data_IF_951182159336
#
_entry.id   IF_951182159336
#
_cell.length_a   1.000
_cell.length_b   1.000
_cell.length_c   1.000
_cell.angle_alpha   90.00
_cell.angle_beta   90.00
_cell.angle_gamma   90.00
#
_symmetry.space_group_name_H-M   'P 1'
#
loop_
_entity.id
_entity.type
_entity.pdbx_description
1 polymer ?
#
# COMPACT_ATOMS: atom_id res chain seq x y z
N UNK A 1 -39.06 0.61 50.86
CA UNK A 1 -38.08 -0.18 49.19
C UNK A 1 -38.76 0.27 47.59
N UNK A 2 -38.16 1.16 47.32
CA UNK A 2 -38.62 1.57 45.55
C UNK A 2 -38.39 3.01 45.54
N UNK A 3 -37.48 3.29 45.13
CA UNK A 3 -37.50 5.03 44.92
C UNK A 3 -36.95 5.16 42.90
N UNK A 4 -38.20 5.38 42.42
CA UNK A 4 -38.30 5.02 40.71
C UNK A 4 -37.98 6.87 40.68
N UNK A 5 -36.66 7.16 40.22
CA UNK A 5 -36.80 8.72 39.17
C UNK A 5 -35.44 8.32 38.16
N UNK A 6 -36.36 7.69 36.95
CA UNK A 6 -34.85 7.87 35.64
C UNK A 6 -35.22 8.94 34.86
N UNK A 7 -33.72 9.76 35.08
CA UNK A 7 -33.07 11.10 34.41
C UNK A 7 -32.86 11.01 33.36
N UNK A 8 -33.86 11.34 32.05
CA UNK A 8 -33.57 11.19 30.99
C UNK A 8 -32.69 12.91 30.77
N UNK A 9 -31.34 12.77 30.44
CA UNK A 9 -30.37 13.96 30.28
C UNK A 9 -30.61 14.07 28.85
N UNK A 10 -31.02 15.05 29.16
CA UNK A 10 -31.99 15.97 27.64
C UNK A 10 -30.38 16.41 27.57
N UNK A 11 -29.80 16.01 25.80
CA UNK A 11 -28.84 16.70 25.56
C UNK A 11 -29.58 17.75 24.63
N UNK A 12 -29.35 18.98 24.79
CA UNK A 12 -29.52 20.33 24.18
C UNK A 12 -28.75 20.31 23.00
N UNK A 13 -29.45 20.17 21.68
CA UNK A 13 -28.90 20.43 20.61
C UNK A 13 -28.51 21.77 20.18
N UNK A 14 -26.72 22.53 20.97
CA UNK A 14 -27.08 23.74 20.58
C UNK A 14 -26.57 24.06 19.11
N UNK A 15 -27.26 24.39 18.58
CA UNK A 15 -26.92 24.83 16.76
C UNK A 15 -25.21 25.50 16.67
N UNK A 16 -24.73 24.64 16.30
CA UNK A 16 -23.52 24.82 16.07
C UNK A 16 -23.13 26.11 14.89
N UNK A 17 -22.33 27.41 14.67
CA UNK A 17 -22.52 28.33 13.64
C UNK A 17 -21.24 27.51 13.02
N UNK A 18 -21.92 27.78 11.52
CA UNK A 18 -22.06 27.25 9.99
C UNK A 18 -20.09 28.39 9.73
N UNK A 19 -19.32 27.37 9.58
CA UNK A 19 -17.93 28.02 9.18
C UNK A 19 -18.05 28.72 7.86
N UNK A 20 -17.26 29.65 7.56
CA UNK A 20 -17.65 30.25 6.07
C UNK A 20 -17.00 29.45 4.81
N UNK A 21 -16.85 29.23 3.99
CA UNK A 21 -16.31 28.53 3.06
C UNK A 21 -14.79 29.00 2.57
N UNK A 22 -14.29 28.81 2.93
CA UNK A 22 -12.42 28.96 2.73
C UNK A 22 -12.15 28.37 1.20
N UNK A 23 -12.34 29.89 0.44
CA UNK A 23 -11.56 30.06 -0.88
C UNK A 23 -9.90 30.35 -0.33
N UNK A 24 -9.22 29.20 -1.21
CA UNK A 24 -7.87 28.34 -0.98
C UNK A 24 -6.83 29.02 -0.61
N UNK A 25 -6.09 29.25 0.25
CA UNK A 25 -4.46 29.45 0.50
C UNK A 25 -3.74 28.95 1.81
N UNK A 26 -2.99 27.75 1.28
CA UNK A 26 -1.91 27.64 2.72
C UNK A 26 -2.19 26.53 3.13
N UNK A 27 -2.79 25.21 2.59
CA UNK A 27 -2.59 24.00 2.80
C UNK A 27 -1.33 23.09 2.20
N UNK A 28 -0.70 22.60 2.62
CA UNK A 28 0.71 21.67 2.39
C UNK A 28 -0.57 20.84 1.64
N UNK A 29 0.04 20.94 0.30
CA UNK A 29 -0.52 19.90 -0.33
C UNK A 29 -0.40 18.50 -0.21
N UNK A 30 -0.91 17.53 0.42
CA UNK A 30 -0.15 15.98 0.58
C UNK A 30 -0.31 15.36 -0.94
N UNK A 31 1.03 15.13 -1.54
CA UNK A 31 1.55 14.59 -2.81
C UNK A 31 1.25 12.54 -2.43
N UNK A 32 0.89 12.45 -3.72
CA UNK A 32 0.55 10.65 -3.28
C UNK A 32 1.91 10.33 -3.84
N UNK A 33 2.52 10.60 -4.55
CA UNK A 33 3.89 10.57 -4.79
C UNK A 33 5.38 11.28 -5.58
N UNK A 34 5.99 11.14 -4.24
CA UNK A 34 7.28 11.61 -4.93
C UNK A 34 8.16 11.16 -5.89
N UNK A 35 8.71 12.21 -6.95
CA UNK A 35 9.50 11.62 -7.60
C UNK A 35 10.53 11.04 -7.51
N UNK A 36 11.06 9.77 -8.77
CA UNK A 36 12.40 8.95 -8.43
C UNK A 36 13.65 10.23 -7.77
N UNK A 37 13.90 10.74 -8.16
CA UNK A 37 15.36 11.53 -7.31
C UNK A 37 14.94 12.38 -6.27
N UNK A 38 13.57 12.71 -5.72
CA UNK A 38 13.67 13.18 -4.88
C UNK A 38 13.29 12.37 -3.87
N UNK A 39 13.06 11.02 -4.22
CA UNK A 39 12.53 9.76 -3.41
C UNK A 39 14.10 9.07 -3.06
N UNK A 40 15.04 8.78 -3.83
CA UNK A 40 17.11 8.37 -3.79
C UNK A 40 17.40 9.47 -3.31
N UNK A 41 17.09 11.04 -2.76
CA UNK A 41 17.67 11.79 -2.10
C UNK A 41 17.08 12.44 -0.90
N UNK A 42 15.89 11.51 -0.13
CA UNK A 42 14.63 12.02 1.27
C UNK A 42 14.83 13.50 0.87
N UNK A 43 14.52 13.97 -0.42
CA UNK A 43 14.24 15.78 -0.13
C UNK A 43 12.62 15.67 -0.59
N UNK A 44 12.47 16.86 -0.30
CA UNK A 44 10.47 17.50 -0.01
C UNK A 44 10.41 17.54 -1.69
N UNK A 45 9.64 16.74 -2.11
CA UNK A 45 8.93 17.08 -3.84
C UNK A 45 7.60 18.02 -3.46
N UNK A 46 7.89 18.54 -4.74
CA UNK A 46 6.41 19.42 -4.60
C UNK A 46 5.11 18.68 -4.99
N UNK A 47 5.64 17.41 -6.28
CA UNK A 47 4.42 17.11 -6.91
C UNK A 47 4.17 17.58 -8.13
N UNK A 48 4.30 18.69 -8.62
CA UNK A 48 4.27 19.55 -9.82
C UNK A 48 4.48 18.86 -11.40
N UNK A 49 3.55 18.61 -12.13
CA UNK A 49 3.91 17.81 -13.09
C UNK A 49 3.84 18.88 -14.38
N UNK A 50 4.68 18.33 -15.24
CA UNK A 50 6.03 17.35 -15.71
C UNK A 50 6.86 17.16 -15.21
N UNK A 51 7.72 18.00 -14.69
CA UNK A 51 8.75 18.26 -13.35
C UNK A 51 8.49 19.23 -12.22
N UNK A 52 8.61 17.83 -11.23
CA UNK A 52 8.90 18.78 -9.76
C UNK A 52 9.35 20.76 -9.67
N UNK A 53 9.25 21.40 -8.53
CA UNK A 53 9.85 22.48 -8.64
C UNK A 53 11.20 21.85 -8.18
N UNK A 54 11.28 21.07 -7.22
CA UNK A 54 13.42 20.88 -6.95
C UNK A 54 13.82 20.78 -7.98
N UNK A 55 13.58 19.55 -8.70
CA UNK A 55 14.05 19.20 -10.30
C UNK A 55 14.43 20.03 -11.05
N UNK A 56 13.42 20.78 -10.73
CA UNK A 56 13.51 22.16 -12.43
C UNK A 56 14.15 23.33 -11.62
N UNK A 57 14.02 23.56 -10.57
CA UNK A 57 15.61 24.45 -10.18
C UNK A 57 17.21 23.98 -9.90
N UNK A 58 17.24 22.77 -10.02
CA UNK A 58 18.30 22.05 -10.19
C UNK A 58 19.02 21.22 -11.22
N UNK A 59 18.00 21.17 -12.10
CA UNK A 59 18.16 20.91 -13.47
C UNK A 59 18.20 19.93 -13.71
N UNK A 60 18.07 18.72 -12.79
CA UNK A 60 17.76 16.98 -12.81
C UNK A 60 17.22 16.29 -13.68
N UNK A 61 16.79 15.10 -13.56
CA UNK A 61 16.27 14.22 -14.43
C UNK A 61 14.91 14.03 -13.25
N UNK A 62 13.58 14.47 -13.28
CA UNK A 62 12.67 14.07 -13.09
C UNK A 62 11.72 13.29 -13.25
N UNK A 63 11.26 11.68 -13.04
CA UNK A 63 10.80 10.76 -13.17
C UNK A 63 9.60 10.32 -12.28
N UNK A 64 8.28 10.00 -12.70
CA UNK A 64 7.48 9.28 -11.74
C UNK A 64 7.45 8.36 -12.48
N UNK A 65 7.69 6.82 -11.47
CA UNK A 65 7.45 5.55 -11.80
C UNK A 65 5.79 5.57 -11.80
N UNK A 66 5.22 5.43 -12.81
CA UNK A 66 4.05 4.71 -13.15
C UNK A 66 3.57 3.79 -12.55
N UNK A 67 2.83 3.70 -11.80
CA UNK A 67 2.14 2.61 -11.15
C UNK A 67 2.10 1.40 -11.87
N UNK A 68 1.48 1.98 -12.94
CA UNK A 68 0.83 0.81 -14.21
C UNK A 68 2.36 0.19 -14.52
N UNK A 69 3.33 0.53 -14.53
CA UNK A 69 4.22 -0.60 -15.20
C UNK A 69 5.15 -1.50 -14.13
N UNK A 70 4.96 -0.81 -12.88
CA UNK A 70 4.82 -2.24 -11.61
C UNK A 70 4.16 -3.24 -12.10
N UNK A 71 2.36 -2.75 -12.17
CA UNK A 71 1.61 -3.63 -12.24
C UNK A 71 1.31 -4.49 -13.26
N UNK A 72 1.83 -4.15 -14.72
CA UNK A 72 2.35 -4.70 -16.08
C UNK A 72 3.53 -5.45 -16.14
N UNK A 73 4.83 -4.80 -15.20
CA UNK A 73 5.51 -6.22 -15.34
C UNK A 73 5.14 -7.49 -14.15
N UNK A 74 4.97 -6.97 -13.14
CA UNK A 74 4.27 -7.96 -12.19
C UNK A 74 3.19 -9.20 -13.09
N UNK A 75 2.20 -8.79 -13.86
CA UNK A 75 1.44 -9.41 -14.96
C UNK A 75 2.02 -10.05 -15.76
N UNK A 76 3.26 -9.85 -16.28
CA UNK A 76 3.94 -10.26 -17.13
C UNK A 76 5.03 -11.64 -16.81
N UNK A 77 5.81 -11.03 -15.96
CA UNK A 77 6.52 -12.10 -15.15
C UNK A 77 6.67 -11.33 -13.66
N UNK A 78 5.89 -12.36 -12.73
CA UNK A 78 6.06 -12.16 -11.40
C UNK A 78 7.21 -11.90 -10.90
N UNK A 79 7.75 -13.16 -11.12
CA UNK A 79 9.55 -13.14 -10.31
C UNK A 79 10.52 -11.82 -11.03
N UNK A 80 9.96 -10.90 -11.86
CA UNK A 80 10.73 -9.83 -12.83
C UNK A 80 10.83 -8.69 -11.08
N UNK A 81 9.67 -8.76 -10.36
CA UNK A 81 9.66 -7.78 -9.31
C UNK A 81 10.70 -7.62 -8.71
N UNK A 82 11.52 -8.98 -8.69
CA UNK A 82 12.15 -9.83 -7.19
C UNK A 82 13.68 -9.62 -7.94
N UNK A 83 14.30 -8.92 -7.17
CA UNK A 83 15.85 -9.09 -7.42
C UNK A 83 16.45 -10.59 -7.25
N UNK A 84 17.25 -11.24 -8.38
CA UNK A 84 17.92 -12.75 -8.02
C UNK A 84 18.37 -12.71 -7.28
N UNK A 85 17.85 -13.96 -6.25
CA UNK A 85 18.75 -14.17 -4.97
C UNK A 85 17.92 -13.56 -3.49
N UNK A 86 16.87 -13.52 -3.47
CA UNK A 86 15.94 -13.04 -2.85
C UNK A 86 14.94 -14.21 -2.27
N UNK A 87 15.07 -15.09 -2.87
CA UNK A 87 14.61 -16.32 -2.75
C UNK A 87 15.90 -17.58 -1.83
N UNK A 88 15.20 -18.04 -0.60
CA UNK A 88 15.80 -18.70 0.21
C UNK A 88 15.80 -20.02 -0.54
N UNK A 89 17.14 -20.89 -1.27
CA UNK A 89 17.06 -21.81 -1.62
C UNK A 89 16.74 -23.38 -0.65
N UNK A 90 16.83 -23.13 0.37
CA UNK A 90 16.32 -24.24 1.16
C UNK A 90 14.73 -24.66 1.46
N UNK A 91 14.04 -23.12 1.77
CA UNK A 91 12.71 -22.84 1.61
C UNK A 91 11.80 -23.70 0.02
N UNK A 92 12.79 -23.25 -1.13
CA UNK A 92 12.55 -23.91 -2.13
C UNK A 92 12.57 -25.37 -2.21
N UNK A 93 13.94 -26.06 -1.48
CA UNK A 93 13.70 -27.22 -1.40
C UNK A 93 12.82 -28.12 -0.98
N UNK A 94 12.55 -27.31 0.47
CA UNK A 94 11.73 -27.79 1.83
C UNK A 94 9.71 -28.22 0.65
N UNK A 95 9.41 -26.91 0.14
CA UNK A 95 8.35 -26.62 -0.66
C UNK A 95 8.58 -28.32 -1.55
N UNK A 96 9.20 -28.31 -2.64
CA UNK A 96 9.24 -29.74 -3.40
C UNK A 96 9.16 -30.81 -2.76
N UNK A 97 9.83 -30.76 -1.61
CA UNK A 97 9.94 -32.32 -0.80
C UNK A 97 8.44 -32.15 0.15
N UNK A 98 7.87 -31.31 0.36
CA UNK A 98 6.28 -31.63 0.41
C UNK A 98 5.37 -31.90 -0.67
N UNK A 99 5.32 -31.13 -1.59
CA UNK A 99 5.01 -31.68 -2.64
C UNK A 99 4.73 -33.27 -3.15
N UNK A 100 5.80 -33.43 -3.47
CA UNK A 100 6.34 -34.80 -3.20
C UNK A 100 5.84 -36.29 -2.06
N UNK A 101 6.04 -35.68 -0.92
CA UNK A 101 5.02 -36.29 0.26
C UNK A 101 3.77 -36.15 0.20
N UNK A 102 3.04 -35.07 -0.38
CA UNK A 102 2.02 -35.06 -0.59
C UNK A 102 0.85 -35.76 -1.55
N UNK A 103 1.62 -36.18 -2.61
CA UNK A 103 1.47 -37.33 -3.88
C UNK A 103 1.48 -38.17 -3.62
N UNK A 104 2.48 -38.84 -2.65
CA UNK A 104 2.44 -40.15 -2.62
C UNK A 104 1.44 -40.72 -1.17
N UNK A 105 0.99 -39.53 -0.35
CA UNK A 105 0.02 -39.74 0.42
C UNK A 105 -1.85 -39.95 -0.29
N UNK A 106 -1.63 -39.65 -1.31
CA UNK A 106 -2.77 -39.47 -2.34
C UNK A 106 -3.11 -40.79 -2.80
N UNK A 107 -1.76 -41.35 -3.29
CA UNK A 107 -1.93 -42.58 -3.79
C UNK A 107 -1.88 -43.60 -3.13
N UNK A 108 -1.57 -43.61 -1.79
CA UNK A 108 -1.68 -44.54 -0.58
C UNK A 108 -3.20 -44.13 -0.03
N UNK A 109 -3.52 -43.39 0.15
CA UNK A 109 -5.73 -43.22 0.17
C UNK A 109 -6.11 -43.56 -0.81
N UNK A 110 -5.49 -43.68 -2.55
CA UNK A 110 -6.70 -44.09 -2.90
C UNK A 110 -6.22 -46.03 -3.59
N UNK A 111 -5.07 -46.34 -2.50
CA UNK A 111 -4.97 -48.33 -2.26
C UNK A 111 -5.71 -48.16 -1.36
N UNK A 112 -6.06 -47.65 -0.83
CA UNK A 112 -6.39 -48.21 0.88
C UNK A 112 -8.14 -47.65 0.98
N UNK A 113 -8.77 -47.21 0.10
CA UNK A 113 -10.21 -47.55 -0.64
C UNK A 113 -10.76 -48.25 -1.39
N UNK A 114 -10.07 -49.19 -1.95
CA UNK A 114 -9.77 -50.32 -2.79
C UNK A 114 -10.00 -52.08 -2.47
#
# INVERSE_FOLDING_TARGET
>A
MSTTTTSSAAWQESTRPQAPPSSGSGGIRRIRQACTSCRQRKTKCSGDRPRCMNCRRVNRSCHYESYSATMAAMAANPLAAFPPGFGDPDLLRRLSTIEAQLARLSEQGAQEAR
#
